data_IF_877924348625
#
_entry.id   IF_877924348625
#
_cell.length_a   1.000
_cell.length_b   1.000
_cell.length_c   1.000
_cell.angle_alpha   90.00
_cell.angle_beta   90.00
_cell.angle_gamma   90.00
#
_symmetry.space_group_name_H-M   'P 1'
#
loop_
_entity.id
_entity.type
_entity.pdbx_description
1 polymer ?
#
# COMPACT_ATOMS: atom_id res chain seq x y z
N UNK A 1 -4.08 18.73 17.11
CA UNK A 1 -4.84 18.61 16.15
C UNK A 1 -4.87 16.97 15.53
N UNK A 2 -5.47 15.86 15.70
CA UNK A 2 -5.29 14.78 15.22
C UNK A 2 -5.43 14.93 13.48
N UNK A 3 -4.16 13.86 12.97
CA UNK A 3 -3.43 13.77 11.70
C UNK A 3 -4.86 12.80 11.42
N UNK A 4 -5.59 11.77 11.99
CA UNK A 4 -6.57 10.66 11.61
C UNK A 4 -7.88 11.53 11.28
N UNK A 5 -8.30 11.17 10.18
CA UNK A 5 -9.58 10.84 9.32
C UNK A 5 -10.85 9.58 9.94
N UNK A 6 -11.78 10.32 10.99
CA UNK A 6 -12.55 9.37 11.97
C UNK A 6 -13.41 8.88 10.72
N UNK A 7 -13.74 9.32 9.34
CA UNK A 7 -14.65 9.04 8.44
C UNK A 7 -13.79 8.22 7.87
N UNK A 8 -12.98 7.86 7.54
CA UNK A 8 -11.97 6.94 7.10
C UNK A 8 -10.97 5.73 7.71
N UNK A 9 -11.25 5.91 9.06
CA UNK A 9 -11.05 4.86 9.88
C UNK A 9 -12.78 3.93 9.88
N UNK A 10 -13.74 4.59 10.41
CA UNK A 10 -14.80 3.99 10.13
C UNK A 10 -15.35 3.52 8.94
N UNK A 11 -14.88 3.48 7.42
CA UNK A 11 -15.16 2.94 6.05
C UNK A 11 -14.30 1.80 5.97
N UNK A 12 -12.90 1.68 6.65
CA UNK A 12 -11.77 1.12 6.54
C UNK A 12 -12.04 -0.14 7.93
N UNK A 13 -12.66 0.10 8.98
CA UNK A 13 -13.28 -0.75 10.36
C UNK A 13 -14.49 -1.58 10.06
N UNK A 14 -15.71 -1.15 8.76
CA UNK A 14 -16.39 -1.88 7.87
C UNK A 14 -15.98 -2.86 7.30
N UNK A 15 -14.78 -2.64 6.38
CA UNK A 15 -14.71 -3.11 5.29
C UNK A 15 -13.29 -4.26 5.70
N UNK A 16 -12.75 -4.27 7.01
CA UNK A 16 -11.71 -4.75 8.26
C UNK A 16 -11.82 -6.06 7.24
N UNK A 17 -13.12 -6.25 7.36
CA UNK A 17 -13.62 -8.34 7.51
C UNK A 17 -13.49 -8.78 5.81
N UNK A 18 -13.19 -8.02 4.97
CA UNK A 18 -12.39 -8.75 3.47
C UNK A 18 -11.46 -8.84 3.15
N UNK A 19 -10.14 -8.35 3.94
CA UNK A 19 -8.98 -8.39 4.07
C UNK A 19 -8.24 -9.66 3.34
N UNK A 20 -8.90 -10.97 3.73
CA UNK A 20 -8.12 -12.22 3.77
C UNK A 20 -9.08 -12.80 2.36
N UNK A 21 -10.08 -12.07 1.92
CA UNK A 21 -11.38 -12.84 1.07
C UNK A 21 -9.95 -12.11 -0.50
N UNK A 22 -9.14 -13.35 -0.86
CA UNK A 22 -8.47 -13.24 -2.42
C UNK A 22 -9.00 -12.71 -3.62
N UNK A 23 -10.38 -13.52 -3.29
CA UNK A 23 -11.93 -13.90 -4.42
C UNK A 23 -12.81 -12.06 -4.29
N UNK A 24 -12.69 -11.48 -3.25
CA UNK A 24 -13.26 -10.60 -2.71
C UNK A 24 -12.84 -8.83 -3.15
N UNK A 25 -12.95 -8.16 -2.29
CA UNK A 25 -13.45 -6.64 -2.39
C UNK A 25 -12.00 -6.47 -2.63
N UNK A 26 -10.40 -6.87 -1.63
CA UNK A 26 -9.45 -6.87 -1.65
C UNK A 26 -8.51 -7.28 -2.96
N UNK A 27 -9.52 -8.52 -3.50
CA UNK A 27 -8.75 -9.34 -4.79
C UNK A 27 -7.58 -8.09 -5.77
N UNK A 28 -7.62 -6.94 -6.26
CA UNK A 28 -6.92 -6.40 -7.03
C UNK A 28 -5.59 -6.21 -5.97
N UNK A 29 -6.05 -6.00 -4.92
CA UNK A 29 -4.94 -5.48 -3.65
C UNK A 29 -4.01 -7.04 -3.19
N UNK A 30 -4.65 -7.88 -3.47
CA UNK A 30 -3.64 -9.59 -3.03
C UNK A 30 -3.12 -9.32 -4.66
N UNK A 31 -3.75 -9.13 -5.58
CA UNK A 31 -2.99 -9.51 -6.83
C UNK A 31 -1.49 -8.47 -7.30
N UNK A 32 -1.79 -7.41 -6.59
CA UNK A 32 -0.92 -6.49 -6.71
C UNK A 32 0.76 -6.34 -6.21
N UNK A 33 0.54 -7.73 -4.98
CA UNK A 33 1.26 -8.27 -3.88
C UNK A 33 2.76 -8.62 -4.83
N UNK A 34 2.04 -9.51 -5.99
CA UNK A 34 3.07 -10.39 -7.45
C UNK A 34 3.96 -9.04 -7.84
N UNK A 35 3.59 -7.27 -7.61
CA UNK A 35 4.33 -6.29 -8.25
C UNK A 35 5.63 -6.54 -7.03
N UNK A 36 4.83 -5.45 -5.86
CA UNK A 36 5.30 -4.62 -5.02
C UNK A 36 6.42 -5.75 -3.78
N UNK A 37 5.88 -6.98 -3.90
CA UNK A 37 6.48 -7.78 -2.35
C UNK A 37 8.18 -8.23 -3.37
N UNK A 38 8.45 -8.67 -4.52
CA UNK A 38 9.66 -8.34 -5.15
C UNK A 38 10.30 -7.27 -5.32
N UNK A 39 9.52 -5.95 -5.47
CA UNK A 39 10.02 -5.12 -5.72
C UNK A 39 10.51 -4.49 -4.50
N UNK A 40 10.02 -5.19 -3.10
CA UNK A 40 10.66 -4.08 -1.89
C UNK A 40 11.30 -5.00 -1.42
N UNK A 41 11.51 -6.69 -1.39
CA UNK A 41 12.57 -7.10 -0.96
C UNK A 41 14.08 -6.97 -2.28
N UNK A 42 13.67 -6.79 -2.84
CA UNK A 42 15.26 -6.15 -4.07
C UNK A 42 15.67 -4.72 -3.33
N UNK A 43 14.91 -4.20 -2.57
CA UNK A 43 15.01 -2.71 -2.50
C UNK A 43 15.85 -2.22 -0.89
N UNK A 44 15.69 -3.21 -0.47
CA UNK A 44 15.07 -3.46 1.16
C UNK A 44 16.80 -4.59 1.66
N UNK A 45 17.43 -3.96 2.78
CA UNK A 45 18.77 -4.53 3.32
C UNK A 45 18.16 -6.37 3.83
N UNK A 46 18.52 -7.35 3.36
CA UNK A 46 18.78 -8.69 3.66
C UNK A 46 19.00 -8.57 5.50
N UNK A 47 16.83 -9.08 6.23
CA UNK A 47 17.63 -8.57 7.59
C UNK A 47 17.35 -7.39 8.14
N UNK A 48 16.86 -7.05 7.59
CA UNK A 48 15.94 -4.97 8.01
C UNK A 48 14.82 -5.72 8.71
N UNK A 49 14.42 -4.90 9.83
CA UNK A 49 12.82 -4.52 10.25
C UNK A 49 12.12 -3.78 8.99
N UNK A 50 11.02 -3.76 8.81
CA UNK A 50 10.11 -3.21 8.61
C UNK A 50 8.74 -3.04 9.24
N UNK A 51 8.42 -1.36 8.96
CA UNK A 51 7.06 -0.70 9.52
C UNK A 51 6.34 -0.72 8.34
N UNK A 52 5.25 -0.83 8.45
CA UNK A 52 4.02 -1.05 7.23
C UNK A 52 2.56 -0.72 8.03
N UNK A 53 2.57 0.69 7.50
CA UNK A 53 1.84 2.29 7.89
C UNK A 53 0.35 1.75 7.20
N UNK A 54 -0.82 1.64 7.85
CA UNK A 54 -1.59 1.32 7.28
C UNK A 54 -1.86 -0.35 6.58
N UNK A 55 -1.26 -0.53 7.61
CA UNK A 55 -1.32 -2.18 7.25
C UNK A 55 -2.52 -3.21 6.98
N UNK A 56 -3.63 -2.26 7.77
CA UNK A 56 -4.80 -2.96 7.55
C UNK A 56 -4.65 -4.46 8.15
N UNK A 57 -5.55 -5.38 7.68
CA UNK A 57 -5.39 -6.71 7.77
C UNK A 57 -3.99 -7.64 7.23
N UNK A 58 -3.16 -6.66 6.68
CA UNK A 58 -1.65 -7.04 6.67
C UNK A 58 -1.03 -7.56 5.40
N UNK A 59 -2.07 -6.98 4.24
CA UNK A 59 -2.16 -7.75 2.72
C UNK A 59 -1.21 -7.67 2.27
N UNK A 60 -0.20 -7.17 3.03
CA UNK A 60 1.31 -6.55 2.12
C UNK A 60 2.65 -6.85 3.61
N UNK A 61 2.30 -6.92 4.53
CA UNK A 61 2.71 -7.29 6.15
C UNK A 61 3.20 -8.88 5.84
N UNK A 62 1.91 -9.47 6.22
CA UNK A 62 2.10 -11.00 6.23
C UNK A 62 3.37 -11.35 4.63
N UNK A 63 3.39 -11.22 3.68
CA UNK A 63 4.02 -12.23 2.60
C UNK A 63 5.51 -11.25 2.80
N UNK A 64 5.49 -10.15 3.51
CA UNK A 64 6.92 -9.39 3.86
C UNK A 64 7.43 -9.93 4.60
N UNK A 65 6.63 -10.73 5.84
CA UNK A 65 7.36 -11.83 6.88
C UNK A 65 7.36 -13.24 6.48
N UNK A 66 6.66 -13.57 5.56
CA UNK A 66 6.83 -14.87 5.21
C UNK A 66 8.35 -14.82 4.76
N UNK A 67 8.59 -13.68 3.40
CA UNK A 67 10.29 -13.57 3.35
C UNK A 67 11.44 -13.58 4.21
N UNK A 68 11.00 -13.57 5.46
CA UNK A 68 11.65 -13.45 6.30
C UNK A 68 12.14 -12.23 6.83
N UNK A 69 11.17 -10.94 6.57
CA UNK A 69 11.28 -10.16 7.15
C UNK A 69 10.87 -9.81 9.04
N UNK A 70 11.42 -9.14 9.44
CA UNK A 70 10.95 -8.52 10.71
C UNK A 70 10.04 -7.79 10.73
N UNK A 71 8.38 -7.73 10.51
CA UNK A 71 7.52 -6.49 10.07
C UNK A 71 6.66 -5.79 11.46
N UNK A 72 6.26 -4.96 11.99
CA UNK A 72 5.23 -4.27 12.28
C UNK A 72 4.35 -3.57 11.76
N UNK A 73 3.26 -3.79 11.67
CA UNK A 73 2.05 -3.35 11.14
C UNK A 73 1.69 -2.49 12.15
N UNK A 74 0.99 -1.08 11.51
CA UNK A 74 0.81 -0.08 12.43
C UNK A 74 -0.66 0.10 11.72
N UNK A 75 -1.49 0.54 12.09
CA UNK A 75 -2.89 0.78 11.47
C UNK A 75 -3.80 2.00 12.18
N UNK A 76 -4.61 2.69 12.50
CA UNK A 76 -5.51 3.77 12.61
C UNK A 76 -7.00 2.81 12.90
N UNK A 77 -7.09 1.86 12.44
CA UNK A 77 -8.30 1.10 12.89
C UNK A 77 -8.77 0.08 14.30
N UNK A 78 -9.58 0.49 14.97
CA UNK A 78 -9.78 -0.50 16.26
C UNK A 78 -9.80 -2.16 15.98
N UNK A 79 -10.80 -2.58 14.84
CA UNK A 79 -10.77 -3.75 14.42
C UNK A 79 -10.11 -4.17 13.25
N UNK A 80 -9.23 -5.19 13.27
CA UNK A 80 -8.59 -5.63 11.81
C UNK A 80 -9.22 -7.43 11.68
N UNK A 81 -10.68 -7.20 11.73
CA UNK A 81 -10.96 -8.63 11.97
C UNK A 81 -12.64 -8.70 10.83
N UNK A 82 -12.85 -10.04 10.33
CA UNK A 82 -13.04 -10.45 8.83
C UNK A 82 -14.91 -10.27 9.15
N UNK A 83 -15.01 -10.44 7.34
CA UNK A 83 -16.14 -10.31 7.05
C UNK A 83 -16.98 -8.66 6.43
N UNK A 84 -16.70 -8.96 5.00
CA UNK A 84 -17.65 -8.48 3.40
C UNK A 84 -17.24 -6.62 3.06
N UNK A 85 -17.65 -6.86 1.99
CA UNK A 85 -17.17 -5.91 0.09
C UNK A 85 -17.04 -4.27 0.24
N UNK A 86 -15.50 -3.81 -0.18
CA UNK A 86 -15.31 -2.77 -0.66
C UNK A 86 -16.16 -1.90 -1.67
N UNK A 87 -16.77 -0.93 -1.46
CA UNK A 87 -17.87 -0.37 -2.39
C UNK A 87 -16.71 0.55 -2.98
N UNK A 88 -17.58 0.67 -4.28
CA UNK A 88 -17.02 2.32 -5.44
C UNK A 88 -17.57 3.39 -4.56
N UNK A 89 -15.82 4.36 -4.32
CA UNK A 89 -16.21 5.27 -3.33
C UNK A 89 -14.81 5.46 -2.75
N UNK A 90 -14.34 4.63 -2.30
CA UNK A 90 -12.86 4.36 -1.42
C UNK A 90 -11.47 5.63 -2.74
N UNK A 91 -12.03 5.49 -4.22
CA UNK A 91 -11.03 6.19 -4.89
C UNK A 91 -11.30 7.62 -4.69
N UNK A 92 -10.55 8.36 -3.86
CA UNK A 92 -10.86 9.67 -3.71
C UNK A 92 -10.05 10.10 -4.37
N UNK A 93 -10.49 11.11 -5.83
CA UNK A 93 -9.17 11.20 -6.51
C UNK A 93 -8.30 12.83 -6.24
N UNK A 94 -9.14 13.62 -4.77
CA UNK A 94 -8.78 14.74 -5.03
C UNK A 94 -7.31 14.20 -3.85
N UNK A 95 -7.53 13.16 -2.84
CA UNK A 95 -6.71 12.77 -2.23
C UNK A 95 -5.42 12.25 -2.85
N UNK A 96 -5.66 12.02 -4.40
CA UNK A 96 -4.06 11.64 -4.72
C UNK A 96 -2.84 12.23 -4.87
N UNK A 97 -2.32 12.39 -4.16
CA UNK A 97 -0.80 12.82 -3.97
C UNK A 97 0.15 12.75 -5.53
N UNK A 98 0.29 13.29 -5.81
CA UNK A 98 1.12 14.03 -6.89
C UNK A 98 2.79 13.66 -6.55
N UNK A 99 3.15 12.46 -7.84
CA UNK A 99 4.25 12.02 -6.99
C UNK A 99 5.68 13.05 -6.87
N UNK A 100 5.33 14.28 -7.40
CA UNK A 100 6.36 15.80 -7.46
C UNK A 100 6.18 16.35 -6.35
N UNK A 101 5.33 16.02 -5.68
CA UNK A 101 4.96 16.44 -4.22
C UNK A 101 5.57 15.50 -3.31
N UNK A 102 5.15 14.02 -3.49
CA UNK A 102 5.95 13.58 -2.41
C UNK A 102 7.42 13.30 -2.43
N UNK A 103 7.58 13.73 -3.73
CA UNK A 103 9.22 13.57 -3.86
C UNK A 103 9.47 14.79 -3.13
N UNK A 104 9.29 16.07 -3.30
CA UNK A 104 9.24 17.82 -2.47
C UNK A 104 9.07 17.24 -0.85
N UNK A 105 8.42 16.91 -1.26
CA UNK A 105 8.59 16.42 0.73
C UNK A 105 9.22 15.18 1.64
N UNK A 106 9.73 14.07 0.55
CA UNK A 106 10.81 13.31 1.06
C UNK A 106 12.12 14.32 1.24
N UNK A 107 12.39 14.77 -0.03
CA UNK A 107 14.01 15.29 0.01
C UNK A 107 14.30 16.80 0.61
N UNK A 108 12.87 17.13 1.12
CA UNK A 108 13.17 18.31 2.14
C UNK A 108 13.32 17.65 3.71
N UNK A 109 12.78 16.16 3.70
CA UNK A 109 13.18 15.79 4.91
C UNK A 109 14.68 14.76 5.11
N UNK A 110 15.59 15.11 4.16
CA UNK A 110 16.75 14.39 3.94
C UNK A 110 16.37 13.62 3.29
N UNK A 111 15.74 12.62 2.32
CA UNK A 111 15.16 11.38 1.87
C UNK A 111 15.96 11.06 0.32
N UNK A 112 16.98 11.24 -0.43
CA UNK A 112 16.75 10.82 -2.26
C UNK A 112 16.42 9.90 -2.33
N UNK A 113 15.41 10.40 -3.53
CA UNK A 113 14.78 9.89 -4.68
C UNK A 113 14.79 8.29 -5.54
N UNK A 114 14.98 7.45 -4.86
CA UNK A 114 15.62 6.34 -6.45
C UNK A 114 14.61 6.04 -7.51
N UNK A 115 13.57 5.90 -7.07
CA UNK A 115 12.56 5.19 -8.40
C UNK A 115 11.09 5.85 -8.03
N UNK A 116 10.68 5.96 -9.02
CA UNK A 116 9.46 6.17 -9.48
C UNK A 116 8.84 5.63 -10.56
N UNK A 117 7.77 4.78 -9.99
CA UNK A 117 7.46 3.85 -11.74
C UNK A 117 5.85 3.74 -10.74
N UNK A 118 5.40 3.88 -11.91
CA UNK A 118 4.03 3.11 -12.21
C UNK A 118 3.31 2.13 -12.64
N UNK A 119 2.20 1.24 -12.54
CA UNK A 119 1.47 0.35 -12.84
C UNK A 119 0.20 0.40 -13.12
N UNK A 120 -0.26 -0.55 -13.78
CA UNK A 120 -1.60 -0.41 -14.67
C UNK A 120 -2.58 -2.64 -14.13
N UNK A 121 -3.29 -2.29 -14.01
CA UNK A 121 -4.75 -3.29 -13.80
C UNK A 121 -5.13 -3.97 -14.78
N UNK A 122 -5.08 -5.28 -15.30
CA UNK A 122 -5.98 -5.72 -15.74
C UNK A 122 -7.34 -6.41 -15.56
N UNK A 123 -8.50 -5.92 -15.38
CA UNK A 123 -9.62 -6.56 -14.55
C UNK A 123 -9.87 -8.09 -14.86
N UNK A 124 -9.65 -7.98 -16.07
CA UNK A 124 -10.39 -9.30 -17.25
C UNK A 124 -9.25 -10.43 -16.45
N UNK A 125 -7.90 -10.06 -16.28
CA UNK A 125 -6.96 -11.07 -16.04
C UNK A 125 -6.47 -11.16 -14.64
N UNK A 126 -7.53 -10.08 -13.61
CA UNK A 126 -6.56 -9.53 -12.29
C UNK A 126 -5.33 -10.04 -12.26
N UNK A 127 -4.65 -9.48 -13.22
CA UNK A 127 -2.61 -9.17 -13.38
C UNK A 127 -2.66 -7.43 -13.51
N UNK A 128 -1.19 -7.45 -12.82
CA UNK A 128 -0.42 -5.82 -12.82
C UNK A 128 0.76 -6.22 -13.62
N UNK A 129 1.16 -4.71 -14.34
CA UNK A 129 2.45 -4.63 -15.13
C UNK A 129 2.74 -3.25 -14.63
N UNK A 130 4.38 -3.41 -14.61
CA UNK A 130 4.78 -2.03 -14.60
C UNK A 130 4.42 -1.08 -15.84
N UNK A 131 4.82 -0.15 -15.49
CA UNK A 131 4.49 1.18 -16.57
C UNK A 131 5.53 2.31 -16.21
N UNK A 132 6.07 2.86 -16.99
CA UNK A 132 6.47 4.34 -16.99
C UNK A 132 5.52 5.40 -16.21
N UNK A 133 4.20 5.16 -17.10
CA UNK A 133 3.13 6.12 -16.38
C UNK A 133 2.50 6.17 -15.47
N UNK A 134 3.22 7.35 -14.41
CA UNK A 134 2.76 7.84 -12.97
C UNK A 134 1.45 8.17 -12.88
N UNK A 135 1.08 8.77 -13.91
CA UNK A 135 -0.21 10.13 -13.81
C UNK A 135 -1.83 9.39 -12.97
N UNK A 136 -1.89 8.26 -12.72
CA UNK A 136 -3.01 7.61 -12.44
C UNK A 136 -2.63 7.05 -10.56
N UNK A 137 -1.56 6.13 -10.82
CA UNK A 137 -0.74 5.73 -9.62
C UNK A 137 0.66 5.03 -9.36
N UNK A 138 1.13 5.40 -8.34
CA UNK A 138 2.57 5.01 -8.76
C UNK A 138 3.25 3.99 -7.60
N UNK A 139 4.42 3.77 -7.70
CA UNK A 139 5.40 3.51 -6.08
C UNK A 139 6.58 4.16 -6.19
N UNK A 140 6.76 4.56 -5.47
CA UNK A 140 8.25 5.40 -4.83
C UNK A 140 9.32 5.18 -4.27
N UNK A 141 10.50 4.77 -4.19
CA UNK A 141 11.37 4.34 -2.95
C UNK A 141 12.80 5.76 -3.57
N UNK A 142 12.55 5.93 -1.54
CA UNK A 142 13.36 7.18 -1.56
C UNK A 142 14.31 6.38 -0.39
N UNK A 143 15.41 6.98 0.06
CA UNK A 143 16.15 6.40 1.25
C UNK A 143 16.82 7.63 1.28
N UNK A 144 16.79 7.37 3.17
CA UNK A 144 17.63 8.56 4.21
C UNK A 144 18.70 8.83 3.68
N UNK A 145 19.35 9.98 3.59
CA UNK A 145 20.77 10.45 3.35
C UNK A 145 21.06 10.41 4.92
#
# INVERSE_FOLDING_TARGET
>A
MSSVDSEEVRTFTQLSSEWHNESGSFKALHSLNVLRVPWILQNVKSKGSVVDVGCGGGILSVPLARAGLKVTGIDATEDADVMKIVPQGVHQWEKFVEPETLSSVLERNGCSVRAVIGFTYNPATNVWRWTPFTSVNYALLAVKT
#
